data_IF_079986719365
#
_entry.id   IF_079986719365
#
_cell.length_a   1.000
_cell.length_b   1.000
_cell.length_c   1.000
_cell.angle_alpha   90.00
_cell.angle_beta   90.00
_cell.angle_gamma   90.00
#
_symmetry.space_group_name_H-M   'P 1'
#
loop_
_entity.id
_entity.type
_entity.pdbx_description
1 polymer ?
#
# COMPACT_ATOMS: atom_id res chain seq x y z
N UNK A 1 -11.93 23.32 22.38
CA UNK A 1 -12.36 22.70 22.88
C UNK A 1 -13.00 21.16 22.38
N UNK A 2 -12.34 20.23 21.78
CA UNK A 2 -12.95 19.22 20.84
C UNK A 2 -11.62 17.57 21.60
N UNK A 3 -11.23 17.61 22.35
CA UNK A 3 -10.10 16.46 22.28
C UNK A 3 -10.33 15.54 23.45
N UNK A 4 -10.89 15.86 24.08
CA UNK A 4 -11.81 14.85 25.47
C UNK A 4 -12.63 13.96 25.08
N UNK A 5 -13.54 14.10 24.08
CA UNK A 5 -14.68 13.33 23.78
C UNK A 5 -14.23 12.23 22.97
N UNK A 6 -13.38 11.92 22.22
CA UNK A 6 -12.63 11.03 21.52
C UNK A 6 -11.73 9.78 21.94
N UNK A 7 -11.38 10.24 22.93
CA UNK A 7 -10.84 9.09 23.25
C UNK A 7 -11.87 8.69 24.73
N UNK A 8 -12.58 9.03 25.13
CA UNK A 8 -13.49 8.44 25.88
C UNK A 8 -14.61 7.63 25.51
N UNK A 9 -14.66 7.83 24.19
CA UNK A 9 -15.88 7.13 23.15
C UNK A 9 -14.92 5.65 22.96
N UNK A 10 -13.67 5.74 22.39
CA UNK A 10 -12.40 4.94 22.46
C UNK A 10 -12.53 3.90 23.12
N UNK A 11 -12.36 4.67 24.73
CA UNK A 11 -12.25 3.82 26.01
C UNK A 11 -13.52 3.42 25.77
N UNK A 12 -14.95 3.61 25.75
CA UNK A 12 -16.17 3.08 26.05
C UNK A 12 -16.42 1.61 24.99
N UNK A 13 -15.66 2.26 24.04
CA UNK A 13 -15.63 1.08 22.88
C UNK A 13 -14.86 0.00 23.31
N UNK A 14 -13.77 -0.29 23.59
CA UNK A 14 -12.77 -1.33 23.85
C UNK A 14 -13.61 -1.98 25.18
N UNK A 15 -14.20 -0.96 25.95
CA UNK A 15 -14.82 -2.23 27.73
C UNK A 15 -15.46 -2.80 27.17
N UNK A 16 -16.58 -1.92 26.22
CA UNK A 16 -17.58 -3.07 25.78
C UNK A 16 -17.31 -3.92 25.12
N UNK A 17 -15.99 -4.05 24.15
CA UNK A 17 -15.63 -5.71 23.21
C UNK A 17 -14.79 -6.27 24.48
N UNK A 18 -14.25 -5.51 25.34
CA UNK A 18 -13.54 -6.35 26.28
C UNK A 18 -14.51 -7.13 27.40
N UNK A 19 -15.94 -6.69 27.39
CA UNK A 19 -16.53 -7.49 28.41
C UNK A 19 -17.53 -8.17 27.34
N UNK A 20 -17.69 -8.32 26.23
CA UNK A 20 -18.44 -9.43 25.01
C UNK A 20 -17.21 -10.64 25.61
N UNK A 21 -15.95 -10.24 25.36
CA UNK A 21 -14.76 -11.09 25.45
C UNK A 21 -15.20 -11.89 26.91
N UNK A 22 -15.06 -11.18 28.22
CA UNK A 22 -15.34 -11.62 29.12
C UNK A 22 -16.47 -12.72 29.36
N UNK A 23 -17.85 -12.94 28.60
CA UNK A 23 -19.23 -12.62 28.63
C UNK A 23 -18.89 -13.78 27.75
N UNK A 24 -18.41 -14.04 26.53
CA UNK A 24 -17.80 -15.24 26.00
C UNK A 24 -17.24 -16.12 26.74
N UNK A 25 -15.99 -15.76 27.08
CA UNK A 25 -14.94 -16.66 27.66
C UNK A 25 -15.61 -17.65 29.10
N UNK A 26 -16.37 -16.84 29.81
CA UNK A 26 -17.35 -17.37 30.91
C UNK A 26 -18.35 -18.52 30.69
N UNK A 27 -18.83 -17.86 29.41
CA UNK A 27 -20.14 -19.10 28.96
C UNK A 27 -19.07 -20.28 28.45
N UNK A 28 -17.87 -20.12 27.90
CA UNK A 28 -17.27 -21.47 27.55
C UNK A 28 -16.79 -22.18 28.33
N UNK A 29 -16.58 -21.97 29.10
CA UNK A 29 -15.87 -22.43 30.44
C UNK A 29 -17.01 -22.98 31.30
N UNK A 30 -17.56 -22.27 31.22
CA UNK A 30 -19.21 -22.75 31.94
C UNK A 30 -19.27 -24.39 31.51
N UNK A 31 -19.98 -23.89 30.25
CA UNK A 31 -20.37 -24.77 28.88
C UNK A 31 -19.83 -25.80 28.82
N UNK A 32 -18.36 -25.71 28.72
CA UNK A 32 -17.22 -27.12 28.39
C UNK A 32 -17.57 -26.97 26.99
N UNK A 33 -18.25 -25.89 26.01
CA UNK A 33 -18.11 -25.55 24.56
C UNK A 33 -16.67 -25.12 23.67
N UNK A 34 -16.30 -25.70 23.51
CA UNK A 34 -15.26 -25.54 21.81
C UNK A 34 -15.48 -24.46 21.11
N UNK A 35 -16.76 -24.63 20.32
CA UNK A 35 -17.11 -23.10 19.42
C UNK A 35 -17.42 -22.15 20.55
N UNK A 36 -17.92 -21.85 21.94
CA UNK A 36 -18.19 -20.69 22.83
C UNK A 36 -16.55 -20.18 22.66
N UNK A 37 -15.82 -21.44 23.01
CA UNK A 37 -14.46 -21.05 23.39
C UNK A 37 -13.19 -20.27 22.11
N UNK A 38 -13.71 -20.96 21.07
CA UNK A 38 -13.03 -20.16 19.62
C UNK A 38 -13.89 -18.68 19.63
N UNK A 39 -15.00 -18.79 19.67
CA UNK A 39 -15.59 -17.61 19.94
C UNK A 39 -14.91 -16.55 20.85
N UNK A 40 -14.86 -16.59 21.96
CA UNK A 40 -14.09 -16.05 22.79
C UNK A 40 -12.58 -15.47 22.78
N UNK A 41 -11.64 -16.24 21.90
CA UNK A 41 -10.69 -16.33 21.95
C UNK A 41 -10.52 -15.53 20.38
N UNK A 42 -11.26 -15.16 19.96
CA UNK A 42 -11.35 -14.34 18.40
C UNK A 42 -11.79 -13.03 19.03
N UNK A 43 -12.88 -13.00 20.26
CA UNK A 43 -13.16 -11.84 20.70
C UNK A 43 -11.50 -11.03 21.58
N UNK A 44 -11.30 -11.54 22.41
CA UNK A 44 -9.69 -11.72 22.98
C UNK A 44 -8.47 -10.88 22.21
N UNK A 45 -8.64 -11.65 20.81
CA UNK A 45 -7.64 -11.12 19.79
C UNK A 45 -7.69 -10.04 18.94
N UNK A 46 -9.51 -9.89 18.79
CA UNK A 46 -9.73 -8.47 18.51
C UNK A 46 -9.93 -6.74 19.11
N UNK A 47 -10.25 -7.34 20.70
CA UNK A 47 -9.52 -6.13 21.54
C UNK A 47 -8.28 -5.60 21.61
N UNK A 48 -7.68 -7.20 21.25
CA UNK A 48 -6.31 -7.19 21.72
C UNK A 48 -5.95 -6.18 19.80
N UNK A 49 -6.22 -6.45 18.96
CA UNK A 49 -6.18 -5.53 17.52
C UNK A 49 -6.61 -4.55 17.84
N UNK A 50 -7.32 -3.97 18.33
CA UNK A 50 -7.68 -2.48 18.16
C UNK A 50 -6.37 -1.72 19.31
N UNK A 51 -6.37 -2.30 20.13
CA UNK A 51 -4.94 -2.10 21.21
C UNK A 51 -4.37 -1.64 20.40
N UNK A 52 -3.28 -2.36 19.52
CA UNK A 52 -2.19 -2.60 18.43
C UNK A 52 -2.96 -1.50 17.06
N UNK A 53 -3.45 -1.75 16.52
CA UNK A 53 -3.80 -0.76 15.56
C UNK A 53 -4.30 1.08 16.36
N UNK A 54 -4.53 0.93 17.59
CA UNK A 54 -4.77 2.25 18.07
C UNK A 54 -2.87 2.53 18.39
N UNK A 55 -2.05 2.11 18.65
CA UNK A 55 -0.41 2.17 18.87
C UNK A 55 -0.07 2.08 17.90
N UNK A 56 -0.53 1.37 16.58
CA UNK A 56 -0.01 2.16 15.13
C UNK A 56 -0.49 3.61 14.50
N UNK A 57 -1.32 3.36 14.82
CA UNK A 57 -2.12 4.99 14.06
C UNK A 57 -1.05 6.33 15.42
N UNK A 58 -1.25 6.01 16.46
CA UNK A 58 -0.29 6.80 17.72
C UNK A 58 1.45 7.00 16.75
N UNK A 59 1.64 6.03 16.72
CA UNK A 59 3.41 5.33 16.05
C UNK A 59 3.39 6.78 14.72
N UNK A 60 2.47 6.11 14.22
CA UNK A 60 2.18 6.81 12.56
C UNK A 60 2.35 8.17 12.34
N UNK A 61 1.66 9.08 13.59
CA UNK A 61 1.32 10.73 13.50
C UNK A 61 2.81 11.18 13.72
N UNK A 62 4.02 10.70 14.17
CA UNK A 62 5.20 10.87 14.45
C UNK A 62 5.67 11.32 13.35
N UNK A 63 6.30 12.76 13.56
CA UNK A 63 7.23 13.37 12.48
C UNK A 63 8.48 13.15 12.40
N UNK A 64 9.00 13.40 10.99
CA UNK A 64 10.46 12.66 10.53
C UNK A 64 11.76 13.22 11.36
N UNK A 65 12.41 12.25 11.45
CA UNK A 65 13.55 12.57 12.13
C UNK A 65 14.96 12.31 11.30
N UNK A 66 15.80 12.33 12.07
CA UNK A 66 17.38 11.94 11.31
C UNK A 66 17.89 10.42 10.96
N UNK A 67 16.95 9.42 11.86
CA UNK A 67 16.66 8.27 11.81
C UNK A 67 15.97 7.39 10.21
N UNK A 68 14.69 8.22 10.75
CA UNK A 68 13.71 7.78 9.80
C UNK A 68 12.86 9.16 8.88
N UNK A 69 13.91 10.03 8.10
CA UNK A 69 13.57 10.96 7.07
C UNK A 69 12.16 11.13 6.83
N UNK A 70 11.71 10.25 6.19
CA UNK A 70 10.33 9.94 5.69
C UNK A 70 9.32 9.76 6.75
N UNK A 71 9.74 10.05 7.79
CA UNK A 71 8.30 10.24 8.90
C UNK A 71 8.15 8.45 9.11
N UNK A 72 7.54 8.47 10.41
CA UNK A 72 6.60 6.96 10.91
C UNK A 72 5.33 6.41 10.09
N UNK A 73 4.82 7.01 9.23
CA UNK A 73 3.49 6.87 8.86
C UNK A 73 3.69 5.53 8.62
N UNK A 74 4.47 4.42 7.80
CA UNK A 74 4.51 3.05 7.79
C UNK A 74 4.25 2.11 8.91
N UNK A 75 4.93 2.73 9.88
CA UNK A 75 4.02 1.88 11.78
C UNK A 75 2.08 1.39 11.51
N UNK A 76 1.93 2.11 11.04
CA UNK A 76 0.38 1.88 10.97
C UNK A 76 0.30 0.18 10.16
N UNK A 77 0.89 0.12 9.07
CA UNK A 77 1.05 -0.69 8.08
C UNK A 77 2.15 -2.57 8.90
N UNK A 78 3.06 -1.58 9.35
CA UNK A 78 3.66 -2.28 10.67
C UNK A 78 3.04 -3.30 11.40
N UNK A 79 2.50 -2.64 12.14
CA UNK A 79 1.27 -2.86 13.64
C UNK A 79 -0.15 -3.42 12.76
N UNK A 80 -0.90 -3.38 11.78
CA UNK A 80 -1.87 -3.98 10.91
C UNK A 80 -0.96 -5.62 10.53
N UNK A 81 0.22 -5.53 10.09
CA UNK A 81 0.93 -7.31 10.34
C UNK A 81 1.02 -7.79 11.01
N UNK A 82 1.07 -7.11 11.96
CA UNK A 82 1.30 -7.75 13.09
C UNK A 82 -0.24 -8.34 13.95
N UNK A 83 -0.91 -7.60 14.11
CA UNK A 83 -2.72 -7.69 14.05
C UNK A 83 -2.83 -8.79 13.20
N UNK A 84 -2.51 -8.96 12.07
CA UNK A 84 -2.76 -10.42 11.19
C UNK A 84 -2.45 -11.22 11.24
N UNK A 85 -0.68 -11.36 11.85
CA UNK A 85 -0.19 -12.52 12.65
C UNK A 85 -0.41 -13.09 13.61
N UNK A 86 -1.47 -12.26 14.80
CA UNK A 86 -1.90 -12.68 15.73
C UNK A 86 -3.29 -13.16 15.91
N UNK A 87 -4.09 -12.84 14.78
CA UNK A 87 -5.00 -13.11 14.08
C UNK A 87 -5.07 -14.70 13.83
N UNK A 88 -3.78 -14.93 13.04
CA UNK A 88 -3.80 -16.33 12.12
C UNK A 88 -3.19 -17.50 13.85
N UNK A 89 -2.14 -16.91 14.19
CA UNK A 89 -1.60 -17.78 15.28
C UNK A 89 -2.73 -18.25 16.43
N UNK A 90 -2.98 -17.12 17.19
CA UNK A 90 -3.57 -16.89 18.34
C UNK A 90 -5.43 -17.27 17.76
N UNK A 91 -5.90 -16.63 17.00
CA UNK A 91 -7.31 -16.91 16.76
C UNK A 91 -7.50 -18.01 15.72
N UNK A 92 -6.75 -18.30 14.78
CA UNK A 92 -7.27 -19.93 14.07
C UNK A 92 -6.43 -20.98 14.87
N UNK A 93 -4.95 -20.74 15.30
CA UNK A 93 -4.51 -22.01 15.73
C UNK A 93 -5.41 -22.16 16.98
N UNK A 94 -5.28 -21.73 18.00
CA UNK A 94 -6.19 -22.29 18.83
C UNK A 94 -7.35 -23.01 18.46
N UNK A 95 -8.46 -21.99 17.78
CA UNK A 95 -9.60 -22.28 17.19
C UNK A 95 -9.35 -24.05 17.02
N UNK A 96 -8.40 -24.10 15.65
CA UNK A 96 -8.60 -25.81 14.86
C UNK A 96 -8.12 -26.49 15.97
N UNK A 97 -6.99 -26.21 16.95
CA UNK A 97 -6.54 -27.15 17.92
C UNK A 97 -7.60 -27.33 18.81
N UNK A 98 -8.49 -26.76 19.36
CA UNK A 98 -9.50 -26.75 20.37
C UNK A 98 -10.68 -28.01 19.64
N UNK A 99 -10.64 -27.35 18.53
CA UNK A 99 -11.99 -28.30 17.82
C UNK A 99 -11.26 -29.41 17.07
N UNK A 100 -10.81 -29.67 16.93
CA UNK A 100 -9.84 -30.79 16.22
C UNK A 100 -10.14 -31.92 17.65
N UNK A 101 -9.49 -31.34 18.90
CA UNK A 101 -9.36 -32.32 20.07
C UNK A 101 -10.70 -32.20 20.41
N UNK A 102 -11.65 -31.67 20.45
CA UNK A 102 -13.27 -31.57 20.86
C UNK A 102 -13.66 -33.14 19.60
N UNK A 103 -13.75 -32.86 18.42
CA UNK A 103 -14.03 -34.06 17.41
C UNK A 103 -13.06 -34.97 17.70
N UNK A 104 -12.17 -35.52 18.19
CA UNK A 104 -11.59 -36.46 18.89
C UNK A 104 -12.09 -37.17 19.63
N UNK A 105 -12.10 -36.69 20.57
CA UNK A 105 -13.27 -36.49 21.87
C UNK A 105 -14.31 -35.87 22.50
N UNK A 106 -15.34 -36.19 22.11
CA UNK A 106 -16.75 -35.66 21.86
C UNK A 106 -17.03 -35.45 23.43
N UNK A 107 -17.01 -34.35 24.23
CA UNK A 107 -17.82 -34.28 25.13
C UNK A 107 -18.94 -33.27 25.31
N UNK A 108 -19.98 -33.94 26.00
CA UNK A 108 -21.05 -32.72 26.14
C UNK A 108 -21.15 -31.38 26.54
N UNK A 109 -22.13 -30.68 25.46
CA UNK A 109 -22.10 -29.18 26.90
C UNK A 109 -23.11 -29.18 27.40
N UNK A 110 -22.26 -28.74 28.54
CA UNK A 110 -22.90 -28.57 30.04
C UNK A 110 -24.15 -26.81 29.63
N UNK A 111 -25.34 -27.14 29.94
CA UNK A 111 -25.95 -26.13 29.87
C UNK A 111 -26.06 -25.52 28.89
N UNK A 112 -26.81 -25.46 27.75
CA UNK A 112 -26.77 -24.57 26.28
C UNK A 112 -27.25 -23.64 26.26
N UNK A 113 -28.41 -23.31 27.53
CA UNK A 113 -29.10 -22.18 27.27
C UNK A 113 -27.94 -21.10 27.51
N UNK A 114 -27.42 -21.00 28.54
CA UNK A 114 -26.12 -20.11 28.55
C UNK A 114 -25.46 -19.37 27.46
N UNK A 115 -24.97 -20.80 26.36
CA UNK A 115 -24.79 -20.09 25.35
C UNK A 115 -25.35 -19.56 24.16
N UNK A 116 -26.57 -20.21 24.32
CA UNK A 116 -27.38 -19.38 23.38
C UNK A 116 -27.75 -17.54 23.67
N UNK A 117 -28.13 -17.60 25.04
CA UNK A 117 -27.74 -16.05 25.52
C UNK A 117 -27.05 -15.28 25.20
N UNK A 118 -25.19 -15.80 25.63
CA UNK A 118 -24.25 -15.29 25.00
C UNK A 118 -24.32 -14.76 23.72
N UNK A 119 -24.75 -15.69 23.06
CA UNK A 119 -24.54 -15.65 21.34
C UNK A 119 -25.78 -14.77 21.18
N UNK A 120 -26.60 -14.60 21.24
CA UNK A 120 -27.94 -13.58 21.18
C UNK A 120 -27.35 -11.79 21.23
N UNK A 121 -27.13 -12.18 22.49
CA UNK A 121 -26.37 -10.72 22.73
C UNK A 121 -25.16 -10.31 21.81
N UNK A 122 -24.14 -11.34 21.97
CA UNK A 122 -23.10 -11.17 20.96
C UNK A 122 -23.28 -10.17 19.56
N UNK A 123 -24.52 -11.55 18.86
CA UNK A 123 -25.05 -11.45 18.18
C UNK A 123 -25.47 -9.79 17.55
N UNK A 124 -26.42 -9.34 18.54
CA UNK A 124 -26.96 -8.23 18.62
C UNK A 124 -25.60 -7.06 18.48
N UNK A 125 -24.56 -7.22 19.77
CA UNK A 125 -23.74 -5.88 20.21
C UNK A 125 -23.04 -5.85 18.51
N UNK A 126 -22.14 -7.15 17.68
CA UNK A 126 -21.70 -7.00 17.05
C UNK A 126 -22.45 -6.84 15.48
N UNK A 127 -23.20 -7.40 15.83
CA UNK A 127 -24.01 -7.19 14.17
C UNK A 127 -24.98 -5.47 14.29
N UNK A 128 -24.53 -4.68 15.30
CA UNK A 128 -24.83 -2.91 15.04
C UNK A 128 -23.78 -2.64 14.93
N UNK A 129 -22.43 -3.17 15.49
CA UNK A 129 -20.88 -2.84 15.24
C UNK A 129 -20.81 -2.91 13.62
N UNK A 130 -20.84 -4.06 13.20
CA UNK A 130 -20.87 -4.16 11.97
C UNK A 130 -21.84 -3.82 10.88
N UNK A 131 -23.07 -3.38 11.41
CA UNK A 131 -23.86 -2.66 10.30
C UNK A 131 -23.12 -1.01 10.22
N UNK A 132 -22.58 -0.39 11.74
CA UNK A 132 -22.24 1.15 11.53
C UNK A 132 -20.94 0.95 10.67
N UNK A 133 -20.57 -0.12 10.79
CA UNK A 133 -18.65 0.04 10.03
C UNK A 133 -18.98 -0.28 8.91
N UNK A 134 -19.92 -1.02 8.21
CA UNK A 134 -19.78 -1.90 7.01
C UNK A 134 -20.86 -0.07 6.06
N UNK A 135 -21.59 0.45 6.61
CA UNK A 135 -21.99 1.76 6.47
C UNK A 135 -20.91 2.78 6.12
N UNK A 136 -20.42 3.25 7.11
CA UNK A 136 -19.25 4.09 7.03
C UNK A 136 -18.38 3.37 5.87
N UNK A 137 -17.93 2.50 5.58
CA UNK A 137 -16.99 2.45 4.62
C UNK A 137 -17.73 2.19 3.14
N UNK A 138 -19.00 2.42 3.50
CA UNK A 138 -19.94 2.05 1.95
C UNK A 138 -19.78 3.37 1.62
N UNK A 139 -19.85 4.82 2.65
CA UNK A 139 -19.93 5.98 2.10
C UNK A 139 -18.79 6.44 2.22
N UNK A 140 -17.62 6.03 2.47
CA UNK A 140 -16.33 6.45 2.10
C UNK A 140 -15.72 5.50 0.70
N UNK A 141 -16.64 4.69 0.04
CA UNK A 141 -15.87 4.32 -1.19
C UNK A 141 -17.32 3.85 -1.84
N UNK A 142 -18.22 4.99 -2.40
CA UNK A 142 -19.33 4.62 -3.24
C UNK A 142 -18.89 3.85 -4.56
N UNK A 143 -20.08 3.20 -4.88
CA UNK A 143 -20.29 3.06 -5.71
C UNK A 143 -19.49 1.26 -5.84
N UNK A 144 -18.54 0.67 -4.98
CA UNK A 144 -17.53 -0.29 -5.09
C UNK A 144 -18.45 -1.36 -4.47
N UNK A 145 -17.98 -3.01 -4.49
CA UNK A 145 -18.17 -3.87 -3.79
C UNK A 145 -17.69 -3.64 -2.66
N UNK A 146 -17.72 -4.68 -1.45
CA UNK A 146 -16.96 -4.68 -0.04
C UNK A 146 -15.58 -5.03 -0.55
N UNK A 147 -15.14 -6.32 -0.98
CA UNK A 147 -13.72 -6.69 -1.63
C UNK A 147 -12.93 -6.12 -2.11
N UNK A 148 -13.66 -5.36 -3.31
CA UNK A 148 -13.18 -4.07 -4.18
C UNK A 148 -12.99 -2.87 -3.30
N UNK A 149 -13.90 -2.40 -2.43
CA UNK A 149 -13.34 -1.47 -1.43
C UNK A 149 -12.31 -1.91 -0.74
N UNK A 150 -12.45 -2.73 -0.09
CA UNK A 150 -11.22 -3.28 1.03
C UNK A 150 -9.94 -3.29 0.15
N UNK A 151 -9.50 -4.22 -0.89
CA UNK A 151 -8.52 -4.17 -1.63
C UNK A 151 -7.89 -2.23 -2.09
N UNK A 152 -8.58 -1.67 -2.07
CA UNK A 152 -8.43 -0.47 -2.72
C UNK A 152 -8.08 0.69 -1.66
N UNK A 153 -8.76 0.20 -0.63
CA UNK A 153 -8.50 0.84 0.84
C UNK A 153 -6.97 0.42 1.64
N UNK A 154 -6.11 2.25 1.82
CA UNK A 154 -4.94 2.29 2.08
C UNK A 154 -4.96 2.11 3.28
N UNK A 155 -6.34 1.94 4.20
CA UNK A 155 -6.09 2.72 5.51
C UNK A 155 -6.56 0.90 6.32
N UNK A 156 -5.52 0.66 6.70
CA UNK A 156 -5.49 -1.01 7.29
C UNK A 156 -6.13 -0.95 8.51
N UNK A 157 -6.37 0.30 9.33
CA UNK A 157 -7.26 0.02 10.50
C UNK A 157 -8.54 0.06 10.29
N UNK A 158 -9.00 1.07 9.39
CA UNK A 158 -10.70 0.61 8.42
C UNK A 158 -10.94 -0.22 8.03
N UNK A 159 -10.16 -1.06 6.73
CA UNK A 159 -10.57 -2.29 6.52
C UNK A 159 -10.73 -3.37 7.67
N UNK A 160 -9.91 -3.72 8.46
CA UNK A 160 -9.20 -4.31 9.44
C UNK A 160 -10.53 -4.85 10.01
N UNK A 161 -10.70 -3.69 11.10
CA UNK A 161 -12.35 -3.79 11.82
C UNK A 161 -14.03 -4.24 11.19
N UNK A 162 -13.39 -3.91 9.85
CA UNK A 162 -14.56 -4.45 9.03
C UNK A 162 -14.47 -5.88 8.33
N UNK A 163 -14.08 -6.10 8.25
CA UNK A 163 -12.91 -7.85 7.89
C UNK A 163 -13.46 -8.68 9.27
N UNK A 164 -13.08 -7.97 10.55
CA UNK A 164 -13.20 -8.78 11.68
C UNK A 164 -14.73 -8.92 12.18
N UNK A 165 -15.50 -7.60 12.26
CA UNK A 165 -17.18 -7.46 12.61
C UNK A 165 -17.62 -8.91 11.87
N UNK A 166 -17.56 -8.79 10.49
CA UNK A 166 -17.88 -9.53 9.50
C UNK A 166 -18.25 -10.92 10.09
N UNK A 167 -16.22 -11.44 9.82
CA UNK A 167 -16.01 -12.75 10.43
C UNK A 167 -16.30 -13.16 11.98
N UNK A 168 -16.59 -12.42 12.95
CA UNK A 168 -16.96 -12.48 14.52
C UNK A 168 -18.77 -12.78 14.40
N UNK A 169 -19.67 -12.36 13.23
CA UNK A 169 -21.02 -12.62 12.46
C UNK A 169 -20.94 -14.35 12.47
N UNK A 170 -20.50 -14.45 10.99
CA UNK A 170 -19.75 -15.79 10.61
C UNK A 170 -19.63 -16.24 11.84
N UNK A 171 -18.49 -16.26 12.34
CA UNK A 171 -17.83 -16.81 13.29
C UNK A 171 -18.90 -17.75 14.49
N UNK A 172 -20.02 -16.66 14.77
CA UNK A 172 -20.75 -16.51 16.13
C UNK A 172 -22.34 -17.41 15.28
N UNK A 173 -22.54 -17.23 14.13
CA UNK A 173 -23.44 -18.26 13.68
C UNK A 173 -22.72 -19.68 13.29
N UNK A 174 -21.65 -20.16 12.91
CA UNK A 174 -20.96 -21.52 12.93
C UNK A 174 -21.40 -21.99 14.43
N UNK A 175 -20.88 -21.18 15.78
CA UNK A 175 -20.82 -21.42 17.30
C UNK A 175 -22.63 -21.81 17.41
N UNK A 176 -23.21 -20.80 16.89
CA UNK A 176 -24.92 -20.93 17.21
C UNK A 176 -25.47 -22.94 16.24
N UNK A 177 -24.88 -22.80 14.94
CA UNK A 177 -25.18 -24.24 14.32
C UNK A 177 -24.41 -24.95 15.07
N UNK A 178 -23.36 -24.95 15.48
CA UNK A 178 -22.12 -26.36 16.87
C UNK A 178 -23.15 -26.95 18.11
N UNK A 179 -23.51 -25.49 18.69
CA UNK A 179 -24.06 -25.62 20.19
C UNK A 179 -25.75 -26.06 19.62
N UNK A 180 -26.06 -25.73 18.86
CA UNK A 180 -27.63 -26.55 18.20
C UNK A 180 -27.69 -27.97 18.10
N UNK A 181 -26.78 -28.38 16.96
CA UNK A 181 -26.31 -29.49 16.52
C UNK A 181 -26.19 -30.37 17.28
N UNK A 182 -25.28 -29.67 18.24
CA UNK A 182 -24.72 -31.13 20.11
C UNK A 182 -25.73 -31.23 20.81
N UNK A 183 -27.11 -29.92 21.15
CA UNK A 183 -28.31 -30.04 22.13
C UNK A 183 -29.10 -30.69 21.84
N UNK A 184 -29.96 -30.17 20.19
CA UNK A 184 -30.68 -31.04 19.45
C UNK A 184 -30.32 -32.16 19.36
N UNK A 185 -29.67 -33.13 18.59
CA UNK A 185 -29.12 -33.98 17.92
C UNK A 185 -28.06 -34.75 18.70
N UNK A 186 -27.63 -34.54 19.37
CA UNK A 186 -27.13 -35.35 20.61
C UNK A 186 -25.55 -35.25 19.67
N UNK A 187 -25.38 -34.51 18.43
CA UNK A 187 -24.09 -34.54 17.77
C UNK A 187 -22.86 -33.74 18.56
N UNK A 188 -22.31 -34.48 19.84
CA UNK A 188 -21.34 -33.46 20.35
C UNK A 188 -19.64 -32.91 19.61
N UNK A 189 -19.49 -33.92 19.13
CA UNK A 189 -18.44 -33.54 17.51
C UNK A 189 -18.65 -32.19 16.57
N UNK A 190 -20.00 -32.19 16.37
CA UNK A 190 -20.66 -30.49 15.88
C UNK A 190 -19.76 -29.21 16.26
N UNK A 191 -20.25 -28.96 18.03
CA UNK A 191 -19.18 -27.97 18.39
C UNK A 191 -17.69 -27.99 18.39
N UNK A 192 -17.23 -29.01 18.14
CA UNK A 192 -15.46 -29.28 17.50
C UNK A 192 -15.52 -28.92 16.16
N UNK A 193 -16.04 -29.36 15.36
CA UNK A 193 -16.64 -28.81 13.46
C UNK A 193 -16.59 -27.46 14.00
N UNK A 194 -17.53 -27.18 14.25
CA UNK A 194 -18.17 -25.28 14.47
C UNK A 194 -16.75 -24.46 14.55
N UNK A 195 -16.29 -25.17 15.67
CA UNK A 195 -14.69 -24.23 16.11
C UNK A 195 -12.89 -24.62 15.31
N UNK A 196 -13.49 -25.75 14.51
CA UNK A 196 -12.78 -25.45 13.28
C UNK A 196 -13.03 -24.76 12.24
N UNK A 197 -14.46 -24.71 11.85
CA UNK A 197 -14.81 -23.77 10.75
C UNK A 197 -14.50 -21.97 11.38
N UNK A 198 -14.74 -21.83 12.66
CA UNK A 198 -13.94 -20.45 12.85
C UNK A 198 -12.80 -20.30 13.08
N UNK A 199 -11.80 -21.24 13.22
CA UNK A 199 -9.92 -21.18 13.23
C UNK A 199 -10.10 -21.54 11.42
N UNK A 200 -10.66 -21.85 10.80
CA UNK A 200 -10.30 -21.94 9.48
C UNK A 200 -11.31 -20.19 8.63
N UNK A 201 -11.95 -19.62 8.63
CA UNK A 201 -12.20 -18.47 8.72
C UNK A 201 -11.51 -17.29 9.35
N UNK A 202 -10.90 -17.88 10.47
CA UNK A 202 -10.33 -16.79 11.22
C UNK A 202 -8.71 -16.66 10.20
N UNK A 203 -8.30 -18.08 9.96
CA UNK A 203 -7.12 -18.23 9.17
C UNK A 203 -7.21 -16.96 7.55
N UNK A 204 -8.00 -17.79 6.80
CA UNK A 204 -8.74 -17.04 5.56
C UNK A 204 -8.89 -15.82 5.77
N UNK A 205 -9.51 -14.87 6.78
CA UNK A 205 -9.19 -13.12 6.89
C UNK A 205 -7.85 -12.93 7.35
N UNK A 206 -7.47 -13.85 8.26
CA UNK A 206 -5.77 -13.10 8.02
C UNK A 206 -4.73 -13.46 7.42
N UNK A 207 -4.67 -14.55 6.09
CA UNK A 207 -4.12 -14.45 5.33
C UNK A 207 -4.13 -13.16 4.14
N UNK A 208 -5.95 -12.97 3.79
CA UNK A 208 -6.07 -11.89 3.09
C UNK A 208 -5.38 -10.70 3.45
N UNK A 209 -5.90 -10.51 4.77
CA UNK A 209 -5.31 -9.31 5.54
C UNK A 209 -3.48 -8.96 5.37
N UNK A 210 -2.69 -9.94 5.49
CA UNK A 210 -1.65 -10.53 5.29
C UNK A 210 -1.06 -9.35 3.90
N UNK A 211 -1.67 -9.99 2.87
CA UNK A 211 -1.29 -10.30 1.63
C UNK A 211 -1.61 -8.65 1.26
N UNK A 212 -2.86 -7.98 1.57
CA UNK A 212 -3.03 -6.94 1.35
C UNK A 212 -2.13 -5.85 1.96
N UNK A 213 -2.22 -5.79 3.33
CA UNK A 213 -0.67 -5.12 4.27
C UNK A 213 0.38 -4.99 3.61
N UNK A 214 0.76 -6.12 3.40
CA UNK A 214 2.35 -6.69 3.01
C UNK A 214 2.32 -5.80 1.28
N UNK A 215 1.56 -5.46 0.79
CA UNK A 215 1.66 -5.35 -0.39
C UNK A 215 1.79 -2.92 -0.14
N UNK A 216 1.04 -2.82 0.78
CA UNK A 216 1.06 -1.39 1.19
C UNK A 216 2.72 -1.28 2.31
N UNK A 217 3.04 -2.26 2.80
CA UNK A 217 4.54 -2.03 3.54
C UNK A 217 5.61 -1.85 2.75
N UNK A 218 5.56 -2.41 1.53
CA UNK A 218 6.20 -2.40 0.47
C UNK A 218 5.95 -1.08 -0.49
N UNK A 219 4.96 -0.84 -0.50
CA UNK A 219 4.99 1.04 -0.90
C UNK A 219 3.92 0.67 -2.35
N UNK A 220 2.84 0.89 -2.34
CA UNK A 220 1.77 0.95 -3.38
C UNK A 220 2.52 2.24 -4.31
N UNK A 221 1.88 1.90 -5.59
CA UNK A 221 1.65 3.63 -6.08
C UNK A 221 0.03 4.03 -5.77
N UNK A 222 -0.65 5.11 -6.40
CA UNK A 222 -1.21 5.70 -5.97
C UNK A 222 -2.20 5.38 -6.98
N UNK A 223 -3.74 5.66 -6.85
CA UNK A 223 -4.61 4.93 -7.63
C UNK A 223 -4.45 5.09 -8.95
N UNK A 224 -4.96 5.03 -10.32
CA UNK A 224 -4.51 5.43 -11.56
C UNK A 224 -5.17 6.83 -11.57
N UNK A 225 -6.83 6.78 -11.02
CA UNK A 225 -7.18 8.26 -11.20
C UNK A 225 -6.63 9.08 -10.95
N UNK A 226 -5.60 9.39 -9.67
CA UNK A 226 -4.58 10.21 -8.92
C UNK A 226 -3.82 9.97 -10.16
N UNK A 227 -2.96 9.02 -10.20
CA UNK A 227 -1.56 9.30 -11.27
C UNK A 227 -2.09 10.09 -12.45
N UNK A 228 -3.10 9.54 -13.06
CA UNK A 228 -4.04 10.43 -14.20
C UNK A 228 -3.84 12.03 -14.04
N UNK A 229 -4.58 11.84 -13.25
CA UNK A 229 -4.53 13.68 -12.87
C UNK A 229 -3.43 14.45 -11.71
N UNK A 230 -2.09 13.50 -11.30
CA UNK A 230 -1.17 14.36 -11.32
C UNK A 230 -0.18 14.38 -12.38
N UNK A 231 -0.59 13.38 -13.75
CA UNK A 231 0.33 13.84 -15.00
C UNK A 231 -0.09 14.87 -15.86
N UNK A 232 -2.16 14.90 -16.13
CA UNK A 232 -2.77 16.08 -16.00
C UNK A 232 -2.12 16.94 -15.63
N UNK A 233 -1.89 17.58 -14.78
CA UNK A 233 -1.34 18.73 -13.73
C UNK A 233 0.19 19.28 -14.24
N UNK A 234 1.04 17.95 -14.41
CA UNK A 234 2.35 18.15 -14.95
C UNK A 234 2.48 18.42 -16.43
N UNK A 235 1.44 17.96 -17.12
CA UNK A 235 1.15 18.08 -18.86
C UNK A 235 0.68 19.34 -18.95
N UNK A 236 0.24 20.12 -17.96
CA UNK A 236 -0.45 21.44 -18.04
C UNK A 236 0.94 22.38 -18.59
N UNK A 237 1.91 22.03 -18.29
CA UNK A 237 3.25 23.08 -18.12
C UNK A 237 4.34 22.33 -18.94
N UNK A 238 3.62 21.35 -19.99
CA UNK A 238 4.32 20.44 -21.34
C UNK A 238 4.14 21.23 -22.27
N UNK A 239 4.91 21.39 -23.31
CA UNK A 239 4.94 21.88 -24.86
C UNK A 239 5.71 23.02 -25.33
N UNK A 240 5.28 23.86 -26.81
CA UNK A 240 5.89 24.91 -27.21
C UNK A 240 5.32 25.83 -26.15
N UNK A 241 6.49 26.97 -26.23
CA UNK A 241 5.77 28.32 -25.17
C UNK A 241 5.85 27.78 -23.47
N UNK A 242 6.05 26.61 -23.37
CA UNK A 242 6.02 26.45 -21.80
C UNK A 242 7.35 26.11 -21.37
N UNK A 243 7.87 25.91 -19.82
CA UNK A 243 9.00 25.71 -19.50
C UNK A 243 9.31 24.04 -19.54
N UNK A 244 8.61 23.25 -19.80
CA UNK A 244 8.94 21.70 -19.50
C UNK A 244 8.59 21.17 -20.97
N UNK A 245 9.32 20.19 -21.62
CA UNK A 245 9.29 19.88 -22.62
C UNK A 245 8.56 18.66 -22.63
N UNK A 246 8.94 17.63 -21.76
CA UNK A 246 8.69 16.40 -21.72
C UNK A 246 8.57 15.82 -20.04
N UNK A 247 7.38 14.63 -19.49
CA UNK A 247 7.79 13.94 -18.79
C UNK A 247 7.97 12.86 -18.77
N UNK A 248 9.99 12.40 -18.10
CA UNK A 248 10.14 11.26 -18.06
C UNK A 248 9.38 9.90 -17.14
N UNK A 249 9.21 10.67 -16.00
CA UNK A 249 8.73 9.26 -15.45
C UNK A 249 7.83 10.19 -14.01
N UNK A 250 7.02 9.43 -13.93
CA UNK A 250 5.98 10.10 -12.11
C UNK A 250 6.21 8.52 -11.55
N UNK A 251 6.54 8.58 -10.26
CA UNK A 251 6.95 7.45 -9.36
C UNK A 251 5.73 7.83 -8.15
N UNK A 252 4.98 7.00 -7.38
CA UNK A 252 4.54 7.14 -6.71
C UNK A 252 4.42 6.06 -5.47
N UNK A 253 4.16 6.42 -3.90
CA UNK A 253 4.54 5.70 -3.09
C UNK A 253 3.83 5.84 -1.99
N UNK A 254 2.70 4.99 -1.47
CA UNK A 254 2.25 4.95 -0.13
C UNK A 254 3.10 4.77 1.04
N UNK A 255 3.29 6.35 1.68
CA UNK A 255 4.05 5.86 3.29
C UNK A 255 3.06 5.48 3.85
N UNK A 256 1.64 6.12 3.70
CA UNK A 256 0.35 5.63 4.70
C UNK A 256 -0.67 6.14 3.84
N UNK A 257 -2.26 5.84 4.86
CA UNK A 257 -2.95 6.48 3.90
C UNK A 257 -3.74 7.14 3.34
N UNK A 258 -2.76 8.79 4.04
CA UNK A 258 -2.57 10.19 4.07
C UNK A 258 -1.65 10.58 3.76
N UNK A 259 -0.85 9.78 2.98
CA UNK A 259 0.80 10.21 3.04
C UNK A 259 1.48 9.45 2.07
N UNK A 260 1.68 10.65 0.75
CA UNK A 260 1.84 10.32 -0.61
C UNK A 260 3.57 10.96 -0.80
N UNK A 261 4.39 9.73 -1.44
CA UNK A 261 5.19 10.35 -1.83
C UNK A 261 5.49 10.76 -3.36
N UNK A 262 5.55 11.43 -3.73
CA UNK A 262 5.74 11.95 -5.38
C UNK A 262 7.05 12.12 -5.44
N UNK A 263 7.80 11.67 -6.69
CA UNK A 263 8.95 11.59 -7.51
C UNK A 263 8.69 11.80 -8.57
N UNK A 264 9.00 12.93 -9.62
CA UNK A 264 8.76 13.14 -11.27
C UNK A 264 10.12 13.29 -11.73
N UNK A 265 10.12 12.92 -12.64
CA UNK A 265 11.78 13.38 -13.59
C UNK A 265 10.88 14.31 -14.72
N UNK A 266 11.30 15.25 -15.33
CA UNK A 266 10.83 16.10 -16.02
C UNK A 266 12.34 17.05 -17.08
N UNK A 267 11.77 17.17 -18.64
CA UNK A 267 13.11 17.86 -18.89
C UNK A 267 12.51 19.07 -19.24
N UNK A 268 13.47 19.97 -18.79
CA UNK A 268 12.92 21.33 -19.05
C UNK A 268 13.55 21.64 -20.53
N UNK A 269 13.08 22.82 -20.81
CA UNK A 269 13.68 23.29 -22.46
C UNK A 269 15.37 24.16 -22.05
N UNK A 270 16.29 23.82 -22.87
CA UNK A 270 17.57 24.23 -22.38
C UNK A 270 17.37 25.38 -22.72
N UNK A 271 18.27 26.10 -22.07
CA UNK A 271 18.72 27.69 -21.40
C UNK A 271 17.65 28.34 -21.27
N UNK A 272 16.81 28.03 -20.14
CA UNK A 272 15.77 28.75 -19.23
C UNK A 272 16.72 29.36 -18.07
N UNK A 273 16.33 30.10 -17.75
CA UNK A 273 16.75 30.88 -16.49
C UNK A 273 16.31 29.92 -15.48
N UNK A 274 17.30 29.50 -14.17
CA UNK A 274 17.09 29.30 -13.18
C UNK A 274 15.80 29.28 -12.18
N UNK A 275 15.13 30.54 -12.17
CA UNK A 275 14.18 31.34 -11.93
C UNK A 275 13.14 30.76 -12.20
N UNK A 276 12.90 30.72 -13.89
CA UNK A 276 11.80 29.80 -13.81
C UNK A 276 11.59 28.49 -13.65
N UNK A 277 12.68 27.95 -13.98
CA UNK A 277 12.84 26.45 -13.02
C UNK A 277 12.00 26.23 -11.91
N UNK A 278 12.79 27.17 -10.64
CA UNK A 278 12.09 27.39 -9.79
C UNK A 278 10.81 27.78 -9.41
N UNK A 279 10.22 28.75 -10.10
CA UNK A 279 9.09 29.33 -10.27
C UNK A 279 7.91 28.04 -10.99
N UNK A 280 8.54 27.27 -11.66
CA UNK A 280 7.88 26.24 -12.74
C UNK A 280 7.25 25.26 -11.56
N UNK A 281 8.18 24.82 -10.72
CA UNK A 281 8.63 23.49 -9.54
C UNK A 281 7.54 24.04 -8.51
N UNK A 282 7.66 25.17 -7.91
CA UNK A 282 7.29 25.81 -6.93
C UNK A 282 5.56 26.06 -7.53
N UNK A 283 5.04 26.58 -8.65
CA UNK A 283 3.42 26.30 -9.15
C UNK A 283 3.54 24.59 -9.16
N UNK A 284 4.04 23.94 -9.90
CA UNK A 284 3.73 22.50 -10.10
C UNK A 284 3.34 21.50 -8.28
N UNK A 285 4.26 22.16 -7.42
CA UNK A 285 4.11 22.02 -6.15
C UNK A 285 2.39 22.28 -5.41
N UNK A 286 2.28 23.22 -5.83
CA UNK A 286 1.33 24.19 -5.44
C UNK A 286 -0.11 23.75 -5.68
N UNK A 287 0.10 23.60 -6.77
CA UNK A 287 -1.18 22.64 -7.41
C UNK A 287 -1.21 21.77 -7.23
N UNK A 288 -0.25 20.69 -7.28
CA UNK A 288 -0.64 18.90 -7.01
C UNK A 288 -0.84 18.94 -5.14
N UNK A 289 -0.29 19.89 -4.48
CA UNK A 289 -0.34 19.94 -2.96
C UNK A 289 -2.05 20.16 -3.08
N UNK A 290 -2.59 20.89 -3.74
CA UNK A 290 -4.06 21.60 -3.51
C UNK A 290 -5.05 21.09 -4.22
N UNK A 291 -4.39 20.31 -5.09
CA UNK A 291 -5.55 19.01 -5.53
C UNK A 291 -5.38 17.77 -4.66
N UNK A 292 -4.35 17.18 -4.73
CA UNK A 292 -4.09 16.02 -3.95
C UNK A 292 -3.86 16.33 -2.77
N UNK A 293 -4.32 16.56 -1.79
CA UNK A 293 -3.56 16.79 -0.19
C UNK A 293 -2.57 15.40 0.77
N UNK A 294 -3.12 14.54 0.07
CA UNK A 294 -2.35 13.43 0.28
C UNK A 294 -0.91 13.38 -0.23
N UNK A 295 -0.46 13.89 -1.14
CA UNK A 295 0.59 14.21 -1.72
C UNK A 295 1.58 14.69 -0.80
N UNK A 296 1.88 14.44 0.45
CA UNK A 296 2.93 15.31 1.30
C UNK A 296 4.17 15.53 1.06
N UNK A 297 5.10 14.61 0.12
CA UNK A 297 5.75 14.50 0.26
C UNK A 297 6.51 14.54 -1.55
N UNK A 298 6.67 15.87 -2.26
CA UNK A 298 7.68 15.70 -3.82
C UNK A 298 8.48 16.43 -3.87
N UNK A 299 9.06 15.32 -5.15
CA UNK A 299 10.72 15.53 -5.16
C UNK A 299 10.35 15.48 -7.04
N UNK A 300 10.84 17.08 -7.56
CA UNK A 300 10.65 17.16 -8.85
C UNK A 300 12.48 17.22 -9.27
N UNK A 301 12.74 16.02 -10.18
CA UNK A 301 14.40 16.16 -10.70
C UNK A 301 13.98 16.71 -12.21
N UNK A 302 15.11 17.75 -12.26
CA UNK A 302 15.26 18.26 -13.80
C UNK A 302 16.47 17.60 -14.59
N UNK A 303 15.59 16.85 -14.99
CA UNK A 303 16.78 15.40 -15.96
C UNK A 303 16.32 15.70 -17.50
N UNK A 304 17.23 15.58 -18.54
CA UNK A 304 17.18 15.25 -19.85
C UNK A 304 16.46 14.44 -20.07
N UNK A 305 15.74 14.13 -20.85
CA UNK A 305 14.87 13.02 -21.76
C UNK A 305 15.96 11.65 -21.73
N UNK A 306 17.42 12.54 -22.41
CA UNK A 306 18.58 11.31 -22.87
C UNK A 306 19.02 10.91 -21.53
N UNK A 307 19.48 11.93 -20.53
CA UNK A 307 19.70 11.61 -19.51
C UNK A 307 19.20 10.06 -18.53
N UNK A 308 17.75 10.22 -18.44
CA UNK A 308 16.97 9.72 -17.79
C UNK A 308 17.12 8.25 -18.46
N UNK A 309 17.19 7.97 -19.77
CA UNK A 309 17.29 6.77 -20.48
C UNK A 309 18.73 6.45 -20.55
N UNK A 310 19.31 6.90 -20.14
CA UNK A 310 20.59 6.10 -19.83
C UNK A 310 20.80 5.70 -18.50
N UNK A 311 20.53 6.50 -17.74
CA UNK A 311 20.23 5.54 -15.82
C UNK A 311 19.63 4.99 -16.31
N UNK A 312 18.26 4.24 -16.86
CA UNK A 312 17.79 3.55 -17.22
C UNK A 312 17.96 2.05 -17.57
N UNK A 313 18.97 2.07 -18.82
CA UNK A 313 19.66 1.33 -19.45
C UNK A 313 20.85 0.59 -18.44
N UNK A 314 21.27 1.27 -17.37
CA UNK A 314 22.72 1.11 -16.30
C UNK A 314 21.69 0.08 -15.58
N UNK A 315 20.75 1.10 -14.83
CA UNK A 315 19.84 0.26 -13.63
C UNK A 315 19.27 -1.48 -14.18
N UNK A 316 19.27 -1.48 -15.70
CA UNK A 316 18.82 -2.78 -16.13
C UNK A 316 19.83 -3.83 -16.20
N UNK A 317 21.26 -2.89 -16.63
CA UNK A 317 22.34 -3.71 -16.91
C UNK A 317 22.90 -4.22 -15.32
N UNK A 318 22.65 -3.66 -14.46
CA UNK A 318 23.40 -3.77 -13.03
C UNK A 318 22.43 -4.95 -12.49
N UNK A 319 20.88 -4.67 -12.62
CA UNK A 319 20.33 -6.00 -12.21
C UNK A 319 19.32 -6.11 -13.05
N UNK A 320 19.82 -7.50 -14.14
CA UNK A 320 18.84 -8.24 -15.03
C UNK A 320 18.06 -8.72 -14.20
N UNK A 321 16.34 -8.46 -14.59
CA UNK A 321 15.79 -8.69 -14.55
C UNK A 321 15.25 -10.43 -15.38
N UNK A 322 15.57 -11.31 -14.43
CA UNK A 322 15.22 -12.84 -15.29
C UNK A 322 13.74 -13.05 -15.51
N UNK A 323 13.51 -12.80 -16.82
CA UNK A 323 11.57 -12.98 -17.56
C UNK A 323 11.11 -14.26 -16.51
N UNK A 324 11.67 -15.17 -16.14
CA UNK A 324 11.46 -16.13 -15.82
C UNK A 324 11.09 -16.13 -14.14
N UNK A 325 11.49 -15.13 -13.71
CA UNK A 325 10.80 -14.53 -12.02
C UNK A 325 10.11 -14.04 -11.81
N UNK A 326 9.44 -13.39 -13.25
CA UNK A 326 8.19 -12.71 -12.53
C UNK A 326 6.80 -13.63 -12.62
N UNK A 327 6.64 -14.46 -12.60
CA UNK A 327 5.50 -15.32 -12.31
C UNK A 327 4.89 -14.99 -13.87
N UNK A 328 4.76 -14.50 -14.61
CA UNK A 328 4.25 -14.09 -16.29
C UNK A 328 3.87 -15.15 -16.85
N UNK A 329 2.46 -15.45 -16.81
CA UNK A 329 1.73 -16.62 -17.71
C UNK A 329 2.38 -16.05 -18.69
N UNK A 330 2.64 -17.77 -19.65
CA UNK A 330 3.08 -17.33 -20.74
C UNK A 330 2.55 -16.52 -22.07
N UNK A 331 0.97 -16.18 -21.48
CA UNK A 331 0.68 -15.14 -22.71
C UNK A 331 0.90 -13.77 -22.45
N UNK A 332 0.93 -13.16 -21.45
CA UNK A 332 1.85 -11.69 -21.47
C UNK A 332 3.07 -11.70 -22.14
N UNK A 333 3.82 -12.76 -22.21
CA UNK A 333 4.90 -12.11 -23.12
C UNK A 333 4.98 -11.78 -24.14
N UNK A 334 3.79 -12.82 -25.28
CA UNK A 334 3.75 -12.21 -26.53
C UNK A 334 2.83 -10.06 -26.56
N UNK A 335 2.38 -10.13 -25.44
CA UNK A 335 2.64 -8.57 -25.85
C UNK A 335 3.46 -7.51 -25.49
N UNK A 336 4.33 -7.91 -24.60
CA UNK A 336 5.57 -6.77 -24.15
C UNK A 336 6.70 -7.66 -25.93
N UNK A 337 6.56 -9.22 -26.66
CA UNK A 337 7.08 -8.99 -27.72
C UNK A 337 6.46 -8.18 -28.89
N UNK A 338 5.29 -7.77 -28.73
CA UNK A 338 4.47 -7.23 -30.10
C UNK A 338 4.60 -5.36 -30.48
N UNK A 339 4.96 -4.96 -28.72
CA UNK A 339 4.93 -3.71 -28.67
C UNK A 339 6.67 -3.20 -29.21
N UNK A 340 7.77 -4.03 -28.71
CA UNK A 340 8.76 -4.52 -29.64
C UNK A 340 8.95 -4.24 -31.07
N UNK A 341 8.08 -4.83 -31.63
CA UNK A 341 8.02 -5.12 -33.40
C UNK A 341 7.36 -4.28 -34.02
N UNK A 342 6.22 -2.97 -33.06
CA UNK A 342 5.48 -2.40 -33.95
C UNK A 342 6.06 -1.04 -33.93
N UNK A 343 7.38 -0.69 -33.58
CA UNK A 343 7.73 1.16 -33.32
C UNK A 343 8.90 0.86 -34.78
N UNK A 344 8.78 -0.02 -35.70
CA UNK A 344 9.93 0.21 -36.88
C UNK A 344 9.34 0.77 -38.31
N UNK A 345 7.43 0.36 -38.29
CA UNK A 345 6.81 1.15 -39.20
C UNK A 345 6.24 2.12 -39.02
N UNK A 346 6.98 3.93 -38.95
CA UNK A 346 6.28 4.98 -38.71
C UNK A 346 7.21 6.36 -39.60
N UNK A 347 7.73 6.36 -40.26
CA UNK A 347 8.31 7.32 -41.34
C UNK A 347 8.78 7.03 -42.20
N UNK A 348 8.98 7.15 -43.44
CA UNK A 348 9.60 6.70 -44.75
C UNK A 348 11.11 8.12 -44.74
N UNK A 349 11.89 7.23 -44.78
CA UNK A 349 13.22 7.85 -45.09
C UNK A 349 13.42 7.91 -46.79
N UNK A 350 13.61 9.42 -46.99
CA UNK A 350 13.83 9.85 -48.40
C UNK A 350 15.33 9.47 -48.77
N UNK A 351 15.18 9.06 -50.04
CA UNK A 351 16.73 9.11 -51.08
C UNK A 351 17.55 7.98 -51.17
N UNK A 352 17.31 7.04 -52.02
CA UNK A 352 18.21 5.73 -52.56
C UNK A 352 18.17 6.52 -54.40
N UNK A 353 19.27 6.41 -54.89
CA UNK A 353 19.22 7.08 -56.13
C UNK A 353 19.67 6.09 -56.78
N UNK A 354 19.15 5.78 -58.29
CA UNK A 354 19.67 4.74 -58.94
C UNK A 354 19.89 5.22 -60.49
N UNK A 355 21.09 5.73 -61.05
CA UNK A 355 21.17 5.48 -62.36
C UNK A 355 19.73 5.94 -63.61
N UNK A 356 20.07 7.14 -64.44
CA UNK A 356 20.12 7.09 -65.75
C UNK A 356 20.22 8.21 -66.37
N UNK A 357 21.05 8.38 -67.94
CA UNK A 357 21.12 9.62 -68.46
C UNK A 357 20.93 11.00 -68.49
N UNK A 358 22.38 11.49 -69.03
CA UNK A 358 22.41 12.14 -69.87
C UNK A 358 22.93 13.88 -70.16
N UNK A 359 23.64 14.22 -70.73
CA UNK A 359 24.53 15.20 -70.73
C UNK A 359 24.32 16.26 -69.89
N UNK A 360 25.28 17.29 -69.64
CA UNK A 360 26.06 17.93 -70.16
C UNK A 360 27.04 18.95 -69.79
N UNK A 361 28.35 19.20 -69.83
CA UNK A 361 29.34 20.29 -69.78
C UNK A 361 29.37 21.08 -68.17
N UNK A 362 30.20 21.35 -67.80
CA UNK A 362 31.57 21.66 -68.07
C UNK A 362 32.42 21.86 -66.65
N UNK A 363 34.08 22.20 -66.56
CA UNK A 363 34.69 22.62 -66.20
C UNK A 363 35.17 21.74 -64.41
N UNK A 364 36.36 21.58 -64.82
CA UNK A 364 37.40 21.40 -63.55
C UNK A 364 37.78 22.88 -62.98
N UNK A 365 38.09 22.64 -61.17
CA UNK A 365 39.31 23.23 -61.15
C UNK A 365 39.81 23.20 -59.78
N UNK A 366 41.40 22.70 -59.23
CA UNK A 366 42.11 23.31 -58.31
C UNK A 366 41.45 23.38 -56.75
N UNK A 367 42.50 22.38 -56.48
CA UNK A 367 43.70 22.71 -55.30
C UNK A 367 43.50 24.08 -54.22
N UNK A 368 44.06 23.55 -53.27
CA UNK A 368 45.39 22.64 -52.36
C UNK A 368 45.10 22.88 -50.52
N UNK A 369 45.90 21.69 -50.13
CA UNK A 369 47.12 21.56 -48.66
C UNK A 369 46.25 22.31 -47.58
N UNK A 370 45.84 21.90 -46.28
CA UNK A 370 47.13 20.82 -45.61
C UNK A 370 47.65 22.07 -44.82
N UNK A 371 47.74 21.73 -43.25
CA UNK A 371 48.19 21.40 -41.97
C UNK A 371 48.62 22.42 -41.17
N UNK A 372 49.18 22.16 -40.23
CA UNK A 372 49.66 22.38 -38.89
C UNK A 372 49.00 22.92 -37.42
N UNK A 373 48.45 22.43 -36.31
CA UNK A 373 49.57 21.72 -35.65
C UNK A 373 50.36 22.67 -34.49
N UNK A 374 49.92 22.74 -33.21
CA UNK A 374 50.61 22.98 -32.02
C UNK A 374 50.32 23.09 -30.52
N UNK A 375 50.50 22.59 -29.82
CA UNK A 375 50.59 22.30 -27.83
C UNK A 375 51.65 23.89 -27.23
N UNK A 376 51.97 23.61 -26.50
CA UNK A 376 51.69 23.34 -25.39
C UNK A 376 51.81 24.76 -24.08
N UNK A 377 50.88 24.03 -22.72
CA UNK A 377 51.57 24.70 -21.57
C UNK A 377 51.32 25.60 -20.81
N UNK A 378 51.17 25.73 -19.08
CA UNK A 378 52.18 26.06 -18.26
C UNK A 378 50.86 26.41 -16.49
N UNK A 379 51.06 25.54 -16.05
CA UNK A 379 51.41 25.67 -14.30
C UNK A 379 50.79 26.99 -13.46
N UNK A 380 50.32 26.52 -12.17
CA UNK A 380 50.37 27.40 -10.92
C UNK A 380 49.26 27.03 -9.65
N UNK A 381 49.47 26.46 -8.53
CA UNK A 381 49.72 26.51 -7.39
C UNK A 381 49.17 27.57 -6.45
N UNK A 382 48.41 27.24 -5.40
CA UNK A 382 48.73 27.74 -4.15
C UNK A 382 47.70 28.33 -3.08
N UNK A 383 47.72 27.52 -1.89
CA UNK A 383 47.25 27.94 -0.40
C UNK A 383 45.67 28.18 -0.10
N UNK A 384 45.02 27.00 0.62
CA UNK A 384 44.97 27.32 2.31
C UNK A 384 44.60 28.49 3.15
N UNK A 385 43.41 27.87 4.14
CA UNK A 385 42.94 28.66 5.10
C UNK A 385 42.53 28.14 5.92
N UNK A 386 42.57 27.86 7.09
CA UNK A 386 42.04 26.89 7.91
C UNK A 386 41.32 28.27 9.08
N UNK A 387 40.48 28.63 9.58
CA UNK A 387 39.57 28.97 10.47
C UNK A 387 38.89 28.35 11.50
N UNK A 388 38.64 28.93 12.71
CA UNK A 388 38.81 27.95 13.92
C UNK A 388 37.39 28.89 14.71
N UNK A 389 36.53 28.89 15.36
CA UNK A 389 35.45 29.31 16.32
C UNK A 389 34.30 28.64 16.52
N UNK A 390 34.30 27.40 17.59
CA UNK A 390 33.81 27.88 18.86
C UNK A 390 32.41 29.26 19.02
N UNK A 391 31.19 28.60 19.79
CA UNK A 391 30.40 28.77 20.83
C UNK A 391 28.66 28.90 20.68
N UNK A 392 28.16 27.96 21.39
CA UNK A 392 26.94 28.43 22.30
C UNK A 392 25.82 28.17 22.09
N UNK A 393 24.87 27.49 22.20
CA UNK A 393 23.69 27.29 22.79
C UNK A 393 22.81 28.65 23.69
N UNK A 394 22.15 28.94 23.98
CA UNK A 394 21.38 28.95 24.84
C UNK A 394 19.48 28.28 25.08
N UNK A 395 19.40 27.93 25.80
CA UNK A 395 17.63 27.49 26.27
C UNK A 395 16.75 26.57 25.47
#
# INVERSE_FOLDING_TARGET
MAKSDSTTFVLIALGANLGIAVAKFTAAMWTNSSAMLSEAIHSLVDTSNQGLLYIGIKRSRRTADAAHPFGYSKELYFWGFVVAVLLFSMGAGVSIYEGVHKVMAPTPISDPFVNYIVIAIAMSLEGYSTYRAVREFNVRHKGKGLVQAVRQSKDVALFTVVLEDIAAMFGLTFALLGVLAAHHWGLHWADGLASIAIGLLLAMVAVFMSIEIRSLIIGEAVSRDVQAGLRQIIDGEVGEGKPIRAINEIRTMHLGPNDVLLAASVDFFDGLASETVEATTARLERAIQTRYPLVRRLFLEAQSTAAHREALEREAAEHPVDPSSLGLNRDAAHIVKNAANNSDDAMPSNAAVATNKSATGTTLSARDKQSAAADPSQTVSGKGRKTKKSRRRPR
#
